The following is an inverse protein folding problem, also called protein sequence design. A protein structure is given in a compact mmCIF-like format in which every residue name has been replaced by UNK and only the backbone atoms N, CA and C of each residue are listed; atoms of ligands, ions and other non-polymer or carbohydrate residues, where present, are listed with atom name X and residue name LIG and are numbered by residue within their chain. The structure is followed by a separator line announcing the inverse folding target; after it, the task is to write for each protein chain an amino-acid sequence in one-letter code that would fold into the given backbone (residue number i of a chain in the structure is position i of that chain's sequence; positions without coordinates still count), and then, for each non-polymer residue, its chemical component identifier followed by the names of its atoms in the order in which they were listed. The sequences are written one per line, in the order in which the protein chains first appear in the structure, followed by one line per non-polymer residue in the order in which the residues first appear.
data_IF_046255350332
#
_entry.id   IF_046255350332
#
_cell.length_a   1.000
_cell.length_b   1.000
_cell.length_c   1.000
_cell.angle_alpha   90.00
_cell.angle_beta   90.00
_cell.angle_gamma   90.00
#
_symmetry.space_group_name_H-M   'P 1'
#
loop_
_entity.id
_entity.type
_entity.pdbx_description
1 polymer ?
#
# COMPACT_ATOMS: atom_id res chain seq x y z
N UNK A 1 -10.40 -10.75 -7.78
CA UNK A 1 -10.02 -8.51 -8.30
C UNK A 1 -9.07 -9.32 -9.96
N UNK A 2 -9.88 -8.65 -10.51
CA UNK A 2 -8.82 -9.00 -12.00
C UNK A 2 -7.77 -7.54 -12.47
N UNK A 3 -7.23 -7.67 -12.31
CA UNK A 3 -5.84 -6.76 -12.82
C UNK A 3 -5.56 -7.00 -14.77
N UNK A 4 -5.82 -5.89 -15.23
CA UNK A 4 -6.02 -5.90 -16.56
C UNK A 4 -4.93 -5.57 -17.31
N UNK A 5 -4.45 -5.61 -18.31
CA UNK A 5 -3.44 -4.76 -19.22
C UNK A 5 -3.70 -3.44 -19.39
N UNK A 6 -4.97 -2.69 -19.38
CA UNK A 6 -5.52 -1.39 -20.04
C UNK A 6 -6.72 -1.00 -19.32
N UNK A 7 -6.80 -0.02 -19.15
CA UNK A 7 -8.47 0.78 -18.10
C UNK A 7 -9.30 0.70 -18.71
N UNK A 8 -10.00 -0.84 -19.19
CA UNK A 8 -11.32 -1.23 -19.37
C UNK A 8 -11.36 -2.59 -19.49
N UNK A 9 -12.74 -2.79 -19.71
CA UNK A 9 -13.07 -4.09 -19.46
C UNK A 9 -12.89 -4.96 -20.60
N UNK A 10 -12.59 -4.26 -22.01
CA UNK A 10 -12.31 -4.81 -23.18
C UNK A 10 -10.56 -5.28 -23.11
N UNK A 11 -10.05 -5.05 -22.13
CA UNK A 11 -8.86 -5.39 -22.27
C UNK A 11 -8.18 -6.55 -21.45
N UNK A 12 -7.41 -7.71 -22.33
CA UNK A 12 -7.04 -9.01 -21.53
C UNK A 12 -6.80 -8.91 -19.98
N UNK A 13 -7.00 -9.28 -19.24
CA UNK A 13 -6.95 -9.84 -17.51
C UNK A 13 -5.61 -10.84 -17.99
N UNK A 14 -4.73 -10.18 -16.64
CA UNK A 14 -3.11 -10.56 -16.92
C UNK A 14 -2.99 -10.84 -15.56
N UNK A 15 -3.67 -10.91 -14.70
CA UNK A 15 -3.57 -11.61 -13.06
C UNK A 15 -5.07 -11.97 -12.21
N UNK A 16 -5.59 -13.09 -11.96
CA UNK A 16 -6.80 -12.46 -10.77
C UNK A 16 -6.28 -12.77 -9.51
N UNK A 17 -6.48 -11.70 -8.39
CA UNK A 17 -6.13 -11.91 -7.32
C UNK A 17 -7.25 -12.70 -6.17
N UNK A 18 -6.98 -13.85 -5.76
CA UNK A 18 -8.12 -14.14 -5.08
C UNK A 18 -8.11 -14.11 -3.62
N UNK A 19 -7.02 -13.27 -3.10
CA UNK A 19 -7.37 -12.66 -1.38
C UNK A 19 -7.94 -11.34 -1.80
N UNK A 20 -9.35 -11.15 -0.91
CA UNK A 20 -9.64 -9.55 -0.47
C UNK A 20 -8.60 -9.11 0.19
N UNK A 21 -8.35 -7.55 -0.06
CA UNK A 21 -7.91 -6.64 0.77
C UNK A 21 -5.97 -7.00 0.46
N UNK A 22 -5.68 -7.40 -0.62
CA UNK A 22 -4.46 -7.05 -1.08
C UNK A 22 -4.34 -5.86 -1.01
N UNK A 23 -3.06 -5.15 -0.24
CA UNK A 23 -2.47 -4.06 -0.59
C UNK A 23 -2.07 -3.75 -1.78
N UNK A 24 -2.66 -2.79 -2.59
CA UNK A 24 -2.20 -2.33 -3.61
C UNK A 24 -1.51 -0.60 -3.61
N UNK A 25 -0.89 -0.50 -4.22
CA UNK A 25 -0.19 1.49 -4.80
C UNK A 25 -0.84 1.50 -6.23
N UNK A 26 -1.35 2.57 -5.93
CA UNK A 26 -2.42 3.35 -7.15
C UNK A 26 -1.00 4.27 -7.38
N UNK A 27 -1.20 4.10 -9.41
CA UNK A 27 0.04 5.01 -9.41
C UNK A 27 -0.46 5.77 -10.58
N UNK A 28 -1.27 5.79 -11.29
CA UNK A 28 -2.37 6.23 -11.94
C UNK A 28 -4.24 5.80 -11.96
N UNK A 29 -4.38 6.68 -13.03
CA UNK A 29 -6.07 6.54 -13.10
C UNK A 29 -6.60 7.33 -14.18
N UNK A 30 -7.68 6.02 -15.17
CA UNK A 30 -8.17 6.41 -16.26
C UNK A 30 -9.74 6.27 -15.78
N UNK A 31 -10.53 7.25 -15.80
CA UNK A 31 -12.04 6.86 -15.77
C UNK A 31 -12.39 6.08 -14.49
N UNK A 32 -13.25 4.98 -14.39
CA UNK A 32 -13.39 4.33 -13.43
C UNK A 32 -12.30 2.84 -13.20
N UNK A 33 -10.67 3.16 -13.74
CA UNK A 33 -10.15 2.38 -13.90
C UNK A 33 -8.82 2.90 -12.88
N UNK A 34 -8.24 1.99 -12.21
CA UNK A 34 -6.83 2.38 -11.22
C UNK A 34 -5.81 1.68 -11.47
N UNK A 35 -4.58 2.63 -12.29
CA UNK A 35 -2.86 1.57 -12.81
C UNK A 35 -2.75 1.00 -11.28
N UNK A 36 -2.43 0.23 -11.15
CA UNK A 36 -1.70 -0.13 -9.19
C UNK A 36 -0.59 -1.24 -9.62
N UNK A 37 -0.02 -0.96 -8.45
CA UNK A 37 1.54 -1.85 -8.51
C UNK A 37 1.25 -2.82 -7.27
N UNK A 38 1.33 -4.37 -7.09
CA UNK A 38 1.50 -5.08 -5.72
C UNK A 38 2.49 -5.01 -5.38
N UNK A 39 2.42 -6.07 -4.05
CA UNK A 39 3.95 -6.40 -3.31
C UNK A 39 4.48 -7.55 -4.27
N UNK A 40 4.10 -7.86 -5.39
CA UNK A 40 5.11 -8.42 -6.33
C UNK A 40 5.61 -7.86 -6.82
N UNK A 41 5.79 -6.46 -7.69
CA UNK A 41 5.60 -5.24 -8.64
C UNK A 41 4.73 -5.90 -9.65
N UNK A 42 3.70 -6.35 -9.84
CA UNK A 42 3.10 -6.77 -10.63
C UNK A 42 2.18 -5.51 -11.08
N UNK A 43 2.12 -5.00 -12.21
CA UNK A 43 1.04 -3.69 -12.18
C UNK A 43 0.32 -3.88 -13.12
N UNK A 44 -0.97 -3.07 -13.74
CA UNK A 44 -2.14 -3.19 -14.30
C UNK A 44 -3.13 -2.16 -13.72
N UNK A 45 -4.37 -2.91 -14.47
CA UNK A 45 -5.08 -1.85 -14.34
C UNK A 45 -6.29 -2.14 -13.76
N UNK A 46 -7.12 -2.04 -12.52
CA UNK A 46 -8.60 -2.21 -11.68
C UNK A 46 -9.33 -1.54 -12.03
N UNK A 47 -10.58 -2.13 -11.80
CA UNK A 47 -11.38 -1.29 -11.80
C UNK A 47 -11.91 -0.53 -10.09
N UNK A 48 -12.61 0.32 -10.51
CA UNK A 48 -12.58 1.14 -8.69
C UNK A 48 -13.13 0.59 -8.31
N UNK A 49 -14.64 -0.33 -8.22
CA UNK A 49 -15.61 -1.27 -7.70
C UNK A 49 -14.63 -2.59 -7.03
N UNK A 50 -13.49 -2.71 -7.37
CA UNK A 50 -12.73 -3.69 -6.85
C UNK A 50 -11.38 -3.27 -6.11
N UNK A 51 -11.67 -2.00 -5.82
CA UNK A 51 -10.06 -1.35 -4.43
C UNK A 51 -11.04 -1.26 -3.36
N UNK A 52 -9.93 -1.55 -2.44
CA UNK A 52 -10.91 -1.28 -1.20
C UNK A 52 -10.14 -0.04 -1.36
N UNK A 53 -11.21 0.73 -0.14
CA UNK A 53 -11.11 2.53 0.44
C UNK A 53 -9.53 2.45 0.99
N UNK A 54 -9.23 1.63 0.88
CA UNK A 54 -7.89 1.45 2.45
C UNK A 54 -6.54 1.89 2.08
N UNK A 55 -5.73 2.64 2.08
CA UNK A 55 -5.01 3.30 1.16
C UNK A 55 -3.55 2.93 1.76
N UNK A 56 -2.76 2.35 0.62
CA UNK A 56 -1.39 1.43 1.12
C UNK A 56 -0.46 2.50 0.30
N UNK A 57 0.99 2.15 1.18
CA UNK A 57 2.11 2.68 0.90
C UNK A 57 3.21 1.87 0.73
N UNK A 58 4.47 1.91 0.15
CA UNK A 58 5.66 1.42 0.45
C UNK A 58 6.95 2.18 1.15
N UNK A 59 7.28 1.14 2.09
CA UNK A 59 8.92 1.77 2.49
C UNK A 59 9.80 1.54 1.80
N UNK A 60 9.98 3.27 1.80
CA UNK A 60 11.00 3.56 0.44
C UNK A 60 12.38 3.53 0.78
N UNK A 61 12.92 3.15 2.50
CA UNK A 61 14.25 3.64 3.39
C UNK A 61 14.06 2.00 3.75
N UNK A 62 15.97 1.45 3.65
CA UNK A 62 16.31 0.31 3.59
C UNK A 62 15.79 -0.87 5.30
N UNK A 63 15.58 0.23 6.12
CA UNK A 63 15.25 -0.05 7.28
C UNK A 63 14.65 0.70 7.42
N UNK A 64 12.98 0.60 8.02
CA UNK A 64 12.00 1.21 9.07
C UNK A 64 11.84 0.38 10.38
N UNK A 65 11.44 1.62 11.36
CA UNK A 65 11.28 1.13 12.64
C UNK A 65 9.69 1.35 12.73
N UNK A 66 8.85 0.22 13.02
CA UNK A 66 7.73 0.45 13.42
C UNK A 66 7.48 0.84 15.14
N UNK A 67 6.88 2.19 15.69
CA UNK A 67 6.84 1.87 16.68
C UNK A 67 5.15 2.06 17.20
N UNK A 68 5.47 1.52 18.79
CA UNK A 68 4.09 1.73 19.38
C UNK A 68 3.12 2.85 19.59
N UNK A 69 3.52 4.28 19.36
CA UNK A 69 3.12 5.51 19.43
C UNK A 69 4.65 6.33 18.47
N UNK A 70 3.42 7.57 17.90
CA UNK A 70 4.20 8.67 16.92
C UNK A 70 5.70 8.70 17.60
N UNK A 71 6.62 8.24 17.95
CA UNK A 71 7.63 8.84 18.63
C UNK A 71 8.75 7.87 18.78
N UNK A 72 9.93 8.37 18.33
CA UNK A 72 10.90 7.84 18.12
C UNK A 72 11.58 7.33 19.47
N UNK A 73 10.76 8.00 20.76
CA UNK A 73 11.07 7.27 22.05
C UNK A 73 10.43 6.24 22.74
N UNK A 74 9.30 5.97 22.11
CA UNK A 74 8.50 4.86 21.97
C UNK A 74 8.75 3.69 22.00
N UNK A 75 7.90 2.53 22.07
CA UNK A 75 8.54 0.92 21.97
C UNK A 75 8.88 0.78 20.68
N UNK A 76 9.76 0.30 20.41
CA UNK A 76 9.83 -0.48 18.48
C UNK A 76 9.18 -1.25 19.02
N UNK A 77 8.46 -1.51 17.59
CA UNK A 77 7.58 -3.17 17.27
C UNK A 77 8.19 -3.95 16.52
N UNK A 78 8.80 -3.41 15.81
CA UNK A 78 8.75 -4.14 14.39
C UNK A 78 10.19 -3.36 12.95
N UNK A 79 11.22 -4.17 12.40
CA UNK A 79 11.68 -3.93 11.47
C UNK A 79 11.38 -4.23 9.88
N UNK A 80 10.95 -3.05 9.29
CA UNK A 80 10.11 -2.65 7.96
C UNK A 80 11.15 -2.53 6.69
N UNK A 81 11.71 -3.70 5.87
CA UNK A 81 12.51 -3.90 4.82
C UNK A 81 11.66 -2.91 3.55
N UNK A 82 13.21 -2.60 2.84
CA UNK A 82 12.29 -1.51 1.95
C UNK A 82 11.92 -2.31 0.98
N UNK A 83 10.98 -1.37 0.19
CA UNK A 83 9.90 -2.23 -0.72
C UNK A 83 8.67 -2.69 -0.61
N UNK A 84 8.96 -3.18 1.25
CA UNK A 84 7.93 -3.56 1.93
C UNK A 84 6.10 -2.64 2.05
N UNK A 85 4.89 -3.12 1.14
CA UNK A 85 4.18 -2.92 1.11
C UNK A 85 3.22 -3.38 2.27
N UNK A 86 2.76 -1.96 2.92
CA UNK A 86 1.64 -1.68 3.92
C UNK A 86 0.56 -0.74 3.58
N UNK A 87 -0.28 -1.19 4.87
CA UNK A 87 -2.00 -0.31 4.60
C UNK A 87 -1.48 0.42 6.11
N UNK A 88 -1.84 1.72 5.21
CA UNK A 88 -2.28 3.27 5.96
C UNK A 88 -3.42 3.39 6.68
N UNK A 89 -3.47 3.06 7.80
CA UNK A 89 -4.75 3.94 8.96
C UNK A 89 -4.83 4.94 8.58
N UNK A 90 -4.07 5.80 9.25
CA UNK A 90 -4.26 7.17 9.77
C UNK A 90 -2.51 7.82 9.52
N UNK A 91 -2.84 9.00 9.12
CA UNK A 91 -1.60 9.87 9.28
C UNK A 91 -1.72 11.17 10.26
N UNK A 92 -0.85 11.89 10.90
CA UNK A 92 -1.02 12.70 12.17
C UNK A 92 0.24 13.06 11.97
N UNK A 93 0.57 14.79 11.87
CA UNK A 93 1.77 15.29 12.07
C UNK A 93 2.68 14.76 10.70
N UNK A 94 3.95 14.09 11.35
CA UNK A 94 5.25 13.19 10.41
C UNK A 94 5.03 12.10 10.59
N UNK A 95 3.60 11.21 11.31
CA UNK A 95 3.75 9.76 11.48
C UNK A 95 2.76 9.15 10.89
N UNK A 96 2.58 8.11 10.46
CA UNK A 96 1.51 7.34 10.02
C UNK A 96 1.53 6.39 10.57
N UNK A 97 0.28 5.87 10.89
CA UNK A 97 -0.51 4.52 11.73
C UNK A 97 -0.29 3.22 10.37
N UNK A 98 0.41 2.52 10.42
CA UNK A 98 0.27 1.48 9.14
C UNK A 98 0.15 0.16 9.75
N UNK A 99 -0.66 -0.64 8.92
CA UNK A 99 -0.34 -2.31 9.49
C UNK A 99 0.30 -3.05 8.12
N UNK A 100 1.57 -3.74 8.83
CA UNK A 100 2.11 -4.64 7.84
C UNK A 100 2.34 -5.85 8.42
N UNK A 101 1.79 -7.01 7.80
CA UNK A 101 1.55 -8.13 8.27
C UNK A 101 0.81 -8.04 9.57
N UNK A 102 1.04 -8.95 10.45
CA UNK A 102 0.50 -8.71 11.98
C UNK A 102 0.77 -7.73 12.98
N UNK A 103 1.71 -6.66 12.23
CA UNK A 103 2.24 -5.85 12.90
C UNK A 103 1.59 -4.37 12.43
N UNK A 104 1.30 -3.62 14.06
CA UNK A 104 -0.07 -2.59 13.65
C UNK A 104 0.82 -1.39 14.36
N UNK A 105 1.77 -0.44 14.05
CA UNK A 105 2.42 1.05 14.66
C UNK A 105 2.56 2.30 13.92
N UNK A 106 3.39 2.59 13.98
CA UNK A 106 3.48 4.09 13.81
C UNK A 106 4.76 4.11 12.79
N UNK A 107 5.17 4.77 11.61
CA UNK A 107 6.60 4.75 10.70
C UNK A 107 6.34 6.58 10.89
N UNK A 108 7.98 7.08 10.51
CA UNK A 108 7.92 8.04 10.09
C UNK A 108 7.48 8.45 8.71
N UNK A 109 6.63 9.09 8.79
CA UNK A 109 6.04 9.90 7.19
C UNK A 109 6.55 9.97 5.99
N UNK A 110 7.70 10.57 6.14
CA UNK A 110 9.23 11.24 5.03
C UNK A 110 9.93 9.28 4.79
N UNK A 111 9.65 7.96 5.58
CA UNK A 111 9.72 6.61 4.85
C UNK A 111 9.28 6.41 3.73
N UNK A 112 7.57 6.36 3.73
CA UNK A 112 6.41 6.17 2.82
C UNK A 112 6.84 6.65 1.62
N UNK A 113 6.34 5.70 0.86
CA UNK A 113 6.09 6.45 -0.52
C UNK A 113 4.84 5.96 -1.05
N UNK A 114 3.95 7.14 -1.67
CA UNK A 114 2.54 6.31 -1.70
C UNK A 114 1.65 7.75 -1.81
N UNK A 115 0.45 7.63 -1.63
CA UNK A 115 -0.59 8.21 -1.33
C UNK A 115 -1.33 7.93 0.37
N UNK A 116 -0.89 9.28 0.75
CA UNK A 116 -0.62 9.94 2.35
C UNK A 116 -1.69 10.22 2.64
#
# INVERSE_FOLDING_TARGET
MNLRQGPSLEHPVKLIYKKKFLPVLVIDKSYNFRKIIDHENNSGWIHISQLSKKKAALNNYDKSIIFKKPSEYSKPLALLEKGRLCLVKKCKNNWCKIKAGNHIGWIKKQNLKGRL
#
